data_IF_701620562274
#
_entry.id   IF_701620562274
#
_cell.length_a   1.000
_cell.length_b   1.000
_cell.length_c   1.000
_cell.angle_alpha   90.00
_cell.angle_beta   90.00
_cell.angle_gamma   90.00
#
_symmetry.space_group_name_H-M   'P 1'
#
loop_
_entity.id
_entity.type
_entity.pdbx_description
1 polymer ?
#
# COMPACT_ATOMS: atom_id res chain seq x y z
N UNK A 1 -1.81 -16.62 15.01
CA UNK A 1 -1.94 -16.16 13.67
C UNK A 1 -0.82 -14.58 14.54
N UNK A 2 0.30 -14.27 13.06
CA UNK A 2 1.14 -13.20 13.32
C UNK A 2 1.24 -12.21 12.41
N UNK A 3 1.57 -11.00 12.87
CA UNK A 3 1.66 -10.22 11.43
C UNK A 3 3.14 -10.37 10.62
N UNK A 4 2.77 -10.03 9.44
CA UNK A 4 4.11 -10.10 8.28
C UNK A 4 3.89 -9.19 7.76
N UNK A 5 5.45 -8.48 7.16
CA UNK A 5 5.26 -6.90 6.61
C UNK A 5 4.90 -7.58 5.02
N UNK A 6 4.31 -6.59 4.62
CA UNK A 6 4.64 -6.60 2.70
C UNK A 6 5.35 -5.66 2.62
N UNK A 7 5.94 -6.53 1.27
CA UNK A 7 7.36 -5.63 0.90
C UNK A 7 6.73 -4.79 -0.85
N UNK A 8 7.63 -3.85 -0.46
CA UNK A 8 7.05 -3.00 -2.19
C UNK A 8 6.97 -3.87 -3.27
N UNK A 9 7.61 -4.83 -3.34
CA UNK A 9 7.99 -5.83 -5.24
C UNK A 9 6.08 -6.43 -4.92
N UNK A 10 6.08 -6.61 -3.75
CA UNK A 10 4.46 -6.99 -3.74
C UNK A 10 3.05 -6.05 -4.28
N UNK A 11 3.79 -4.69 -3.91
CA UNK A 11 2.83 -3.79 -4.45
C UNK A 11 2.90 -2.37 -5.95
N UNK A 12 3.76 -3.72 -7.00
CA UNK A 12 4.68 -3.15 -7.98
C UNK A 12 5.19 -1.75 -7.50
N UNK A 13 5.99 -2.18 -6.73
CA UNK A 13 7.41 -1.07 -6.28
C UNK A 13 6.93 0.19 -6.02
N UNK A 14 5.67 -0.19 -5.48
CA UNK A 14 5.46 1.14 -4.75
C UNK A 14 5.30 1.44 -3.32
N UNK A 15 7.02 2.01 -2.91
CA UNK A 15 7.47 2.01 -1.32
C UNK A 15 6.63 2.95 -0.94
N UNK A 16 6.04 3.59 -1.09
CA UNK A 16 5.69 4.80 -0.35
C UNK A 16 3.90 4.45 0.25
N UNK A 17 3.49 3.80 -0.15
CA UNK A 17 1.76 2.72 0.09
C UNK A 17 2.57 1.95 1.70
N UNK A 18 3.68 1.25 1.49
CA UNK A 18 4.73 0.28 2.66
C UNK A 18 4.71 1.40 3.84
N UNK A 19 4.00 1.17 4.99
CA UNK A 19 4.32 1.81 6.04
C UNK A 19 5.62 1.01 6.94
N UNK A 20 6.02 1.88 7.60
CA UNK A 20 7.75 1.24 8.73
C UNK A 20 7.62 0.44 8.87
N UNK A 21 6.02 -0.24 9.40
CA UNK A 21 5.33 -1.43 9.88
C UNK A 21 5.44 -2.04 8.90
N UNK A 22 5.58 -2.21 8.21
CA UNK A 22 5.05 -3.70 6.95
C UNK A 22 3.78 -3.23 6.00
N UNK A 23 2.78 -2.17 7.02
CA UNK A 23 1.58 -2.59 6.24
C UNK A 23 1.01 -1.69 5.50
N UNK A 24 0.11 -1.93 4.27
CA UNK A 24 -0.65 -1.13 3.72
C UNK A 24 -0.97 0.35 3.85
N UNK A 25 -0.82 1.51 3.54
CA UNK A 25 -1.55 2.18 3.93
C UNK A 25 -1.52 3.20 2.18
N UNK A 26 -2.80 3.10 1.54
CA UNK A 26 -3.20 3.66 0.64
C UNK A 26 -3.89 5.09 0.71
N UNK A 27 -3.52 5.77 -0.29
CA UNK A 27 -4.18 7.55 -0.14
C UNK A 27 -4.65 8.03 -1.15
N UNK A 28 -5.29 8.69 -1.77
CA UNK A 28 -5.92 9.67 -2.88
C UNK A 28 -5.22 10.43 -3.50
N UNK A 29 -3.87 10.87 -3.29
CA UNK A 29 -2.82 11.26 -3.37
C UNK A 29 -1.40 10.65 -3.98
N UNK A 30 -1.33 9.04 -3.50
CA UNK A 30 -0.43 7.93 -4.21
C UNK A 30 -0.85 7.87 -5.86
N UNK A 31 -0.14 7.45 -6.48
CA UNK A 31 -0.53 6.98 -8.27
C UNK A 31 -0.82 8.17 -8.82
N UNK A 32 0.34 9.52 -9.01
CA UNK A 32 -0.07 10.44 -9.67
C UNK A 32 -0.17 10.21 -11.31
N UNK A 33 -1.01 11.07 -11.81
CA UNK A 33 -1.24 10.99 -12.90
C UNK A 33 -1.39 12.39 -14.07
N UNK A 34 -0.83 12.15 -15.35
CA UNK A 34 -0.84 13.55 -15.66
C UNK A 34 -2.33 14.03 -16.24
N UNK A 35 -3.17 13.08 -16.14
CA UNK A 35 -4.43 13.62 -15.97
C UNK A 35 -5.17 13.31 -14.56
N UNK A 36 -5.27 14.65 -13.79
CA UNK A 36 -5.84 14.14 -12.30
C UNK A 36 -7.03 13.27 -12.27
N UNK A 37 -7.54 13.35 -12.63
CA UNK A 37 -9.02 12.57 -12.85
C UNK A 37 -8.62 10.67 -12.91
N UNK A 38 -7.50 10.28 -13.90
CA UNK A 38 -7.04 9.46 -14.06
C UNK A 38 -5.81 8.55 -13.18
N UNK A 39 -5.48 9.84 -12.12
CA UNK A 39 -5.00 9.35 -11.29
C UNK A 39 -5.19 8.92 -9.73
N UNK A 40 -4.60 8.63 -8.75
CA UNK A 40 -5.34 8.94 -7.24
C UNK A 40 -5.59 7.13 -7.45
N UNK A 41 -5.46 6.35 -6.01
CA UNK A 41 -5.91 5.13 -5.03
C UNK A 41 -6.64 5.73 -4.01
N UNK A 42 -8.09 4.77 -3.56
CA UNK A 42 -8.94 4.41 -3.10
C UNK A 42 -7.86 4.58 -1.74
N UNK A 43 -7.99 5.57 -0.37
CA UNK A 43 -7.75 5.16 0.59
C UNK A 43 -8.33 4.04 1.78
N UNK A 44 -7.09 3.40 2.07
CA UNK A 44 -7.78 2.21 2.76
C UNK A 44 -5.90 1.73 3.58
N UNK A 45 -6.43 1.13 4.89
CA UNK A 45 -5.43 0.41 5.75
C UNK A 45 -5.52 -1.40 5.70
N UNK A 46 -4.34 -1.63 5.41
CA UNK A 46 -4.38 -3.26 5.36
C UNK A 46 -3.29 -3.91 6.15
N UNK A 47 -3.24 -4.92 6.75
CA UNK A 47 -2.36 -5.79 7.68
C UNK A 47 -2.51 -7.37 6.78
N UNK A 48 -1.33 -7.73 7.00
CA UNK A 48 -1.22 -9.27 6.23
C UNK A 48 -0.18 -10.08 7.54
N UNK A 49 -1.18 -10.93 7.74
CA UNK A 49 -1.78 -11.88 9.15
C UNK A 49 -1.37 -13.55 8.34
N UNK A 50 -1.14 -14.05 9.20
CA UNK A 50 -0.43 -15.92 8.90
C UNK A 50 -0.84 -16.25 10.02
N UNK A 51 -1.71 -17.76 9.39
CA UNK A 51 -1.94 -18.84 10.63
C UNK A 51 -1.00 -19.66 11.26
N UNK A 52 -0.51 -19.34 12.25
CA UNK A 52 0.59 -20.49 12.76
C UNK A 52 0.20 -21.98 13.10
#
# INVERSE_FOLDING_TARGET
MRRVPIEASEVADLSEIVTAEGDLRTLPCHLPHLDPRLGGLDGFYAARLVKS
#
